data_IF_847260838877
#
_entry.id   IF_847260838877
#
_cell.length_a   1.000
_cell.length_b   1.000
_cell.length_c   1.000
_cell.angle_alpha   90.00
_cell.angle_beta   90.00
_cell.angle_gamma   90.00
#
_symmetry.space_group_name_H-M   'P 1'
#
loop_
_entity.id
_entity.type
_entity.pdbx_description
1 polymer ?
#
# COMPACT_ATOMS: atom_id res chain seq x y z
N UNK A 1 -18.53 -32.85 -33.67
CA UNK A 1 -17.77 -32.59 -32.60
C UNK A 1 -17.11 -31.75 -32.84
N UNK A 2 -17.04 -31.01 -31.69
CA UNK A 2 -16.03 -29.50 -31.37
C UNK A 2 -15.00 -29.56 -30.65
N UNK A 3 -13.99 -30.10 -31.10
CA UNK A 3 -12.36 -30.06 -30.66
C UNK A 3 -11.94 -28.80 -29.14
N UNK A 4 -12.75 -29.35 -28.14
CA UNK A 4 -11.85 -28.57 -27.05
C UNK A 4 -10.82 -28.41 -26.82
N UNK A 5 -9.77 -27.25 -27.32
CA UNK A 5 -8.57 -27.11 -27.26
C UNK A 5 -8.06 -26.69 -25.85
N UNK A 6 -7.74 -27.60 -25.25
CA UNK A 6 -7.15 -27.98 -23.80
C UNK A 6 -6.38 -26.80 -23.73
N UNK A 7 -6.49 -25.63 -23.66
CA UNK A 7 -5.19 -24.90 -23.27
C UNK A 7 -4.26 -25.19 -22.26
N UNK A 8 -2.88 -25.40 -22.55
CA UNK A 8 -2.01 -25.53 -21.89
C UNK A 8 -1.27 -25.21 -20.54
N UNK A 9 -1.65 -26.15 -18.79
CA UNK A 9 -1.25 -25.36 -18.07
C UNK A 9 0.11 -25.43 -18.35
N UNK A 10 0.06 -23.96 -17.88
CA UNK A 10 1.74 -23.58 -17.67
C UNK A 10 2.14 -23.48 -16.08
N UNK A 11 3.06 -23.87 -15.80
CA UNK A 11 3.43 -23.94 -14.55
C UNK A 11 3.74 -22.43 -14.24
N UNK A 12 4.14 -22.43 -13.08
CA UNK A 12 4.33 -21.02 -12.11
C UNK A 12 5.84 -20.61 -12.90
N UNK A 13 6.57 -21.25 -12.88
CA UNK A 13 7.91 -21.13 -13.73
C UNK A 13 7.62 -20.16 -14.62
N UNK A 14 6.97 -20.87 -15.33
CA UNK A 14 6.83 -20.58 -17.26
C UNK A 14 6.25 -19.35 -17.18
N UNK A 15 5.44 -18.27 -16.01
CA UNK A 15 5.51 -17.06 -16.14
C UNK A 15 6.31 -16.26 -15.71
N UNK A 16 7.16 -16.55 -14.52
CA UNK A 16 8.41 -15.98 -14.36
C UNK A 16 9.51 -16.03 -14.90
N UNK A 17 9.79 -16.62 -16.39
CA UNK A 17 10.47 -16.11 -17.05
C UNK A 17 11.90 -16.97 -16.63
N UNK A 18 12.80 -17.40 -17.24
CA UNK A 18 13.97 -17.45 -16.69
C UNK A 18 14.62 -16.32 -16.79
N UNK A 19 14.77 -16.29 -15.35
CA UNK A 19 15.78 -15.06 -14.78
C UNK A 19 17.10 -14.59 -15.51
N UNK A 20 17.02 -14.11 -16.91
CA UNK A 20 17.88 -13.65 -17.36
C UNK A 20 18.63 -12.55 -16.93
N UNK A 21 19.95 -12.10 -15.63
CA UNK A 21 20.40 -10.67 -15.43
C UNK A 21 20.01 -10.07 -16.10
N UNK A 22 19.10 -8.64 -16.00
CA UNK A 22 18.84 -7.64 -16.20
C UNK A 22 20.47 -6.69 -15.63
N UNK A 23 21.13 -6.56 -16.75
CA UNK A 23 22.55 -5.87 -16.69
C UNK A 23 21.65 -4.62 -16.03
N UNK A 24 21.90 -3.94 -15.32
CA UNK A 24 21.23 -2.86 -14.22
C UNK A 24 22.16 -1.63 -15.33
N UNK A 25 21.91 -0.78 -16.14
CA UNK A 25 21.95 0.18 -16.47
C UNK A 25 22.46 1.03 -15.38
N UNK A 26 23.78 1.64 -15.67
CA UNK A 26 24.72 2.89 -14.91
C UNK A 26 23.88 4.02 -14.22
N UNK A 27 23.43 4.20 -12.71
CA UNK A 27 23.93 5.44 -12.48
C UNK A 27 23.29 5.73 -11.36
N UNK A 28 21.97 5.03 -10.56
CA UNK A 28 21.19 4.61 -9.59
C UNK A 28 22.12 4.49 -8.23
N UNK A 29 23.32 5.04 -7.58
CA UNK A 29 22.81 4.46 -6.32
C UNK A 29 22.13 4.42 -5.40
N UNK A 30 21.68 3.17 -4.89
CA UNK A 30 20.63 3.10 -3.79
C UNK A 30 21.53 2.99 -2.78
N UNK A 31 22.04 3.85 -2.22
CA UNK A 31 22.37 3.81 -0.87
C UNK A 31 22.04 3.19 -0.09
N UNK A 32 22.16 2.04 0.44
CA UNK A 32 21.27 0.62 1.01
C UNK A 32 21.23 1.25 2.75
N UNK A 33 19.97 1.89 3.01
CA UNK A 33 19.38 2.19 3.67
C UNK A 33 18.42 1.53 4.50
N UNK A 34 19.08 0.78 4.71
CA UNK A 34 18.62 -0.78 5.54
C UNK A 34 20.09 -0.64 6.79
N UNK A 35 19.83 0.08 7.10
CA UNK A 35 20.58 0.36 8.77
C UNK A 35 19.66 0.35 9.74
N UNK A 36 19.42 -0.63 10.51
CA UNK A 36 18.80 -1.49 11.34
C UNK A 36 18.23 -0.24 12.62
N UNK A 37 18.91 0.89 12.26
CA UNK A 37 18.67 1.80 13.42
C UNK A 37 17.98 2.98 13.42
N UNK A 38 17.55 2.89 13.76
CA UNK A 38 16.20 4.50 14.71
C UNK A 38 15.08 4.66 13.49
N UNK A 39 14.21 3.57 13.94
CA UNK A 39 12.99 4.15 14.25
C UNK A 39 12.40 4.59 15.45
N UNK A 40 13.24 5.28 15.83
CA UNK A 40 12.73 5.98 17.46
C UNK A 40 13.10 7.63 17.54
N UNK A 41 12.30 8.04 16.00
CA UNK A 41 12.29 8.84 16.23
C UNK A 41 10.95 9.51 14.89
N UNK A 42 9.36 10.12 14.74
CA UNK A 42 8.70 10.05 14.28
C UNK A 42 9.78 10.88 13.03
N UNK A 43 10.21 10.91 11.85
CA UNK A 43 10.60 11.81 10.82
C UNK A 43 9.05 11.87 10.39
N UNK A 44 8.91 13.44 10.26
CA UNK A 44 7.86 14.40 10.06
C UNK A 44 7.81 14.11 8.60
N UNK A 45 7.66 12.96 8.06
CA UNK A 45 7.79 13.15 6.47
C UNK A 45 6.78 13.72 5.95
N UNK A 46 6.93 14.51 5.05
CA UNK A 46 5.81 15.38 4.13
C UNK A 46 4.85 14.46 3.51
N UNK A 47 3.78 14.35 3.67
CA UNK A 47 2.40 13.29 2.60
C UNK A 47 2.53 13.58 1.27
N UNK A 48 3.09 14.63 0.67
CA UNK A 48 3.53 14.00 -1.07
C UNK A 48 5.06 13.00 -0.61
N UNK A 49 5.57 13.11 -0.33
CA UNK A 49 6.66 12.15 -0.02
C UNK A 49 6.43 10.38 0.54
N UNK A 50 4.78 10.62 1.71
CA UNK A 50 4.82 9.95 2.05
C UNK A 50 3.64 8.78 0.61
N UNK A 51 2.37 9.43 -0.11
CA UNK A 51 2.16 8.74 -1.20
C UNK A 51 3.36 8.17 -1.91
N UNK A 52 3.74 8.75 -2.42
CA UNK A 52 5.65 8.21 -3.32
C UNK A 52 5.82 6.79 -2.72
N UNK A 53 6.14 6.81 -2.02
CA UNK A 53 6.39 5.57 -0.91
C UNK A 53 5.60 4.17 -0.80
N UNK A 54 4.22 4.84 -0.50
CA UNK A 54 2.84 3.85 -0.96
C UNK A 54 2.91 3.61 -1.91
N UNK A 55 3.33 4.50 -3.35
CA UNK A 55 2.88 3.59 -4.85
C UNK A 55 4.19 2.73 -5.34
N UNK A 56 5.53 3.28 -4.82
CA UNK A 56 6.65 2.55 -5.40
C UNK A 56 6.23 0.96 -4.59
N UNK A 57 6.09 1.02 -3.13
CA UNK A 57 6.63 0.38 -2.29
C UNK A 57 5.66 -0.62 -1.61
N UNK A 58 4.37 -0.53 -1.38
CA UNK A 58 3.62 -0.90 -0.77
C UNK A 58 2.35 -1.89 -1.82
N UNK A 59 2.67 -2.93 -1.53
CA UNK A 59 1.81 -4.14 -2.12
C UNK A 59 0.30 -4.24 -1.98
N UNK A 60 -0.22 -3.43 -2.54
CA UNK A 60 -1.65 -3.04 -1.92
C UNK A 60 -2.74 -4.43 -2.49
N UNK A 61 -3.88 -4.68 -0.82
CA UNK A 61 -4.70 -5.60 -1.28
C UNK A 61 -5.93 -5.41 -2.29
N UNK A 62 -6.97 -6.28 -2.67
CA UNK A 62 -7.90 -6.45 -3.63
C UNK A 62 -9.08 -4.37 -3.23
N UNK A 63 -9.02 -3.88 -3.09
CA UNK A 63 -9.74 -2.80 -2.69
C UNK A 63 -9.19 -0.91 -2.32
N UNK A 64 -7.53 -1.11 -2.81
CA UNK A 64 -7.00 0.64 -2.80
C UNK A 64 -6.96 1.71 -3.88
N UNK A 65 -6.76 0.08 -5.18
CA UNK A 65 -6.67 0.96 -6.56
C UNK A 65 -7.67 1.80 -7.20
N UNK A 66 -8.89 2.33 -6.81
CA UNK A 66 -9.55 3.17 -7.02
C UNK A 66 -9.46 4.30 -6.94
N UNK A 67 -8.73 4.58 -6.46
CA UNK A 67 -8.11 6.32 -5.83
C UNK A 67 -7.12 7.02 -6.63
N UNK A 68 -7.17 7.30 -7.62
CA UNK A 68 -5.79 8.12 -7.70
C UNK A 68 -4.82 8.71 -6.85
N UNK A 69 -5.37 9.54 -6.14
CA UNK A 69 -4.51 10.17 -4.85
C UNK A 69 -5.61 9.54 -3.42
N UNK A 70 -5.01 8.73 -2.78
CA UNK A 70 -5.66 7.56 -1.84
C UNK A 70 -5.43 9.07 -0.21
N UNK A 71 -6.31 9.13 0.40
CA UNK A 71 -6.17 9.71 1.80
C UNK A 71 -5.32 9.84 2.88
N UNK A 72 -4.50 10.40 3.25
CA UNK A 72 -3.46 9.83 4.55
C UNK A 72 -4.68 10.43 5.54
N UNK A 73 -4.74 9.20 6.23
CA UNK A 73 -5.27 9.42 8.08
C UNK A 73 -4.75 9.92 8.96
N UNK A 74 -4.59 10.84 9.33
CA UNK A 74 -3.84 11.21 10.63
C UNK A 74 -4.41 11.05 11.71
N UNK A 75 -5.56 11.17 11.89
CA UNK A 75 -6.44 10.90 12.90
C UNK A 75 -7.90 10.15 13.10
N UNK A 76 -8.39 10.15 13.95
CA UNK A 76 -9.58 9.31 13.89
C UNK A 76 -10.63 9.34 15.65
N UNK A 77 -11.20 9.52 15.69
CA UNK A 77 -12.14 9.88 16.95
C UNK A 77 -13.43 9.30 16.94
N UNK A 78 -14.38 8.34 17.88
CA UNK A 78 -15.57 7.85 17.53
C UNK A 78 -15.83 7.34 16.46
N UNK A 79 -16.57 8.02 15.26
CA UNK A 79 -16.99 7.88 14.16
C UNK A 79 -16.14 8.03 12.85
N UNK A 80 -15.45 9.55 13.34
CA UNK A 80 -14.93 10.23 12.65
C UNK A 80 -13.41 9.77 12.10
N UNK A 81 -12.92 9.96 10.98
CA UNK A 81 -11.74 9.78 10.59
C UNK A 81 -10.83 11.67 10.21
N UNK A 82 -9.75 11.89 10.29
CA UNK A 82 -9.01 12.94 9.90
C UNK A 82 -8.05 13.00 8.96
N UNK A 83 -8.07 13.71 7.94
CA UNK A 83 -7.09 12.83 6.64
C UNK A 83 -6.21 14.47 7.41
N UNK A 84 -4.92 14.50 6.21
CA UNK A 84 -3.88 15.06 6.55
C UNK A 84 -3.85 16.59 5.56
N UNK A 85 -5.07 16.77 5.10
CA UNK A 85 -5.43 18.35 4.59
C UNK A 85 -6.41 19.05 5.95
N UNK A 86 -6.44 18.28 6.50
CA UNK A 86 -7.93 18.49 7.79
C UNK A 86 -9.07 18.50 7.70
N UNK A 87 -9.39 17.81 6.97
CA UNK A 87 -10.56 17.38 6.24
C UNK A 87 -11.34 15.97 7.11
N UNK A 88 -12.69 16.46 7.63
CA UNK A 88 -13.30 15.42 8.49
C UNK A 88 -14.52 14.24 7.26
N UNK A 89 -14.11 13.05 7.56
CA UNK A 89 -15.31 12.27 7.10
C UNK A 89 -15.68 11.20 8.32
N UNK A 90 -17.56 11.06 7.77
CA UNK A 90 -18.33 9.73 9.07
C UNK A 90 -17.40 8.91 8.40
N UNK A 91 -16.94 7.73 8.90
CA UNK A 91 -16.83 6.18 8.71
C UNK A 91 -17.91 5.74 8.90
N UNK A 92 -19.02 5.44 8.04
CA UNK A 92 -20.07 4.73 8.14
C UNK A 92 -19.91 3.33 8.13
N UNK A 93 -18.88 2.80 7.39
CA UNK A 93 -17.74 1.26 7.01
C UNK A 93 -17.61 0.78 8.17
N UNK A 94 -17.17 1.61 8.96
CA UNK A 94 -16.03 1.38 10.72
C UNK A 94 -15.29 0.40 10.37
N UNK A 95 -14.32 0.95 9.45
CA UNK A 95 -13.21 -0.16 8.71
C UNK A 95 -13.82 -1.83 8.49
N UNK A 96 -14.87 -1.96 7.99
CA UNK A 96 -15.01 -3.38 7.70
C UNK A 96 -15.85 -3.64 8.87
N UNK A 97 -15.97 -2.73 9.40
CA UNK A 97 -17.25 -2.99 10.68
C UNK A 97 -16.03 -3.64 11.85
N UNK A 98 -14.89 -3.18 11.99
CA UNK A 98 -13.91 -3.77 12.70
C UNK A 98 -14.01 -2.66 14.12
N UNK A 99 -14.45 -1.51 13.82
CA UNK A 99 -14.76 -0.43 15.00
C UNK A 99 -15.96 -0.12 15.83
N UNK A 100 -16.55 -1.09 16.17
CA UNK A 100 -17.61 -1.35 16.70
C UNK A 100 -17.89 -0.34 18.02
N UNK A 101 -16.80 -0.07 18.91
CA UNK A 101 -16.94 0.74 19.93
C UNK A 101 -16.59 2.35 19.07
N UNK A 102 -16.21 2.66 17.96
CA UNK A 102 -15.50 3.34 17.61
C UNK A 102 -14.52 3.94 17.80
N UNK A 103 -13.66 4.40 17.29
CA UNK A 103 -12.29 5.10 17.17
C UNK A 103 -11.62 5.61 18.16
N UNK A 104 -10.33 5.01 18.78
CA UNK A 104 -9.84 5.70 20.11
C UNK A 104 -10.71 5.74 21.46
N UNK A 105 -11.51 4.87 21.50
CA UNK A 105 -12.47 4.58 22.54
C UNK A 105 -11.87 4.61 23.90
N UNK A 106 -11.72 5.67 24.79
CA UNK A 106 -11.21 5.92 26.21
C UNK A 106 -10.69 5.20 26.92
N UNK A 107 -12.23 3.84 26.84
CA UNK A 107 -12.66 3.04 28.17
C UNK A 107 -11.77 1.84 27.64
#
# INVERSE_FOLDING_TARGET
>A
MTEINQGSSKTAEEWCGNSTEMSLHQGIKINSVLDKERLDSPTTIDSQALREIDQEYLCWGDTVHYQERPIIVTGCKGGLVFDDEGKSYIDTGMWHSSCNFGYRNPE
#
